data_IF_667904315416
#
_entry.id   IF_667904315416
#
_cell.length_a   1.000
_cell.length_b   1.000
_cell.length_c   1.000
_cell.angle_alpha   90.00
_cell.angle_beta   90.00
_cell.angle_gamma   90.00
#
_symmetry.space_group_name_H-M   'P 1'
#
loop_
_entity.id
_entity.type
_entity.pdbx_description
1 polymer ?
#
# COMPACT_ATOMS: atom_id res chain seq x y z
N UNK A 1 -19.78 40.58 -28.14
CA UNK A 1 -19.14 39.23 -28.71
C UNK A 1 -17.65 39.40 -28.28
N UNK A 2 -17.01 38.96 -27.10
CA UNK A 2 -15.94 38.58 -26.63
C UNK A 2 -15.33 37.33 -26.39
N UNK A 3 -14.74 36.72 -27.56
CA UNK A 3 -14.18 35.59 -27.22
C UNK A 3 -12.36 35.93 -26.56
N UNK A 4 -11.94 35.22 -25.49
CA UNK A 4 -10.99 35.34 -25.54
C UNK A 4 -9.94 34.14 -25.62
N UNK A 5 -8.89 34.37 -26.32
CA UNK A 5 -7.99 32.99 -26.81
C UNK A 5 -7.75 32.01 -25.41
N UNK A 6 -8.31 30.82 -25.74
CA UNK A 6 -7.40 29.46 -24.70
C UNK A 6 -5.81 29.74 -24.79
N UNK A 7 -5.37 29.22 -23.38
CA UNK A 7 -4.35 28.93 -23.18
C UNK A 7 -3.65 27.81 -23.99
N UNK A 8 -2.48 27.54 -24.68
CA UNK A 8 -2.07 26.50 -25.75
C UNK A 8 -1.97 25.33 -24.60
N UNK A 9 -2.20 24.17 -25.25
CA UNK A 9 -2.26 22.57 -24.69
C UNK A 9 -0.82 22.66 -24.38
N UNK A 10 -0.27 22.27 -23.37
CA UNK A 10 1.19 21.43 -23.13
C UNK A 10 1.43 20.13 -23.86
N UNK A 11 2.07 19.86 -25.28
CA UNK A 11 2.21 19.25 -25.72
C UNK A 11 3.28 18.61 -25.14
N UNK A 12 3.38 17.28 -24.66
CA UNK A 12 4.96 16.85 -24.17
C UNK A 12 5.98 16.52 -25.09
N UNK A 13 6.84 17.29 -24.50
CA UNK A 13 8.39 16.78 -25.26
C UNK A 13 8.51 16.20 -25.00
N UNK A 14 8.33 14.95 -26.33
CA UNK A 14 8.97 13.61 -26.32
C UNK A 14 10.24 13.43 -27.28
N UNK A 15 11.45 13.67 -26.65
CA UNK A 15 12.81 13.83 -27.32
C UNK A 15 13.96 13.21 -26.74
N UNK A 16 13.77 12.25 -26.09
CA UNK A 16 14.54 11.15 -25.64
C UNK A 16 14.30 10.09 -27.05
N UNK A 17 15.83 9.38 -27.20
CA UNK A 17 15.90 8.37 -27.75
C UNK A 17 15.06 7.01 -27.18
N UNK A 18 13.90 6.46 -28.24
CA UNK A 18 12.88 5.61 -28.02
C UNK A 18 13.50 4.46 -26.92
N UNK A 19 13.13 4.13 -25.91
CA UNK A 19 13.79 3.21 -24.91
C UNK A 19 13.50 1.98 -25.69
N UNK A 20 14.38 0.74 -25.61
CA UNK A 20 14.10 -0.71 -26.52
C UNK A 20 12.41 -0.66 -25.33
N UNK A 21 11.63 -1.03 -26.71
CA UNK A 21 10.57 -1.63 -26.28
C UNK A 21 10.45 -2.85 -25.80
N UNK A 22 10.48 -2.53 -24.35
CA UNK A 22 10.39 -4.40 -23.52
C UNK A 22 8.85 -4.33 -23.93
N UNK A 23 9.12 -5.63 -24.57
CA UNK A 23 7.44 -6.55 -24.16
C UNK A 23 6.80 -6.94 -22.91
N UNK A 24 6.08 -5.91 -22.41
CA UNK A 24 5.71 -6.54 -20.87
C UNK A 24 4.62 -7.01 -21.36
N UNK A 25 4.98 -8.42 -20.90
CA UNK A 25 4.15 -9.32 -20.85
C UNK A 25 3.23 -9.30 -19.71
N UNK A 26 1.69 -9.20 -20.35
CA UNK A 26 0.71 -9.30 -19.00
C UNK A 26 1.04 -10.55 -18.31
N UNK A 27 1.45 -10.33 -16.82
CA UNK A 27 1.27 -11.40 -16.30
C UNK A 27 -0.23 -11.99 -16.14
N UNK A 28 -0.03 -13.70 -16.60
CA UNK A 28 -1.72 -14.39 -16.22
C UNK A 28 -2.08 -14.29 -14.67
N UNK A 29 -3.20 -14.03 -15.08
CA UNK A 29 -3.94 -13.90 -13.46
C UNK A 29 -4.38 -15.98 -13.37
N UNK A 30 -4.46 -16.10 -12.17
CA UNK A 30 -4.90 -17.40 -11.50
C UNK A 30 -5.98 -16.90 -10.60
N UNK A 31 -6.96 -17.75 -9.79
CA UNK A 31 -7.74 -17.51 -9.32
C UNK A 31 -7.80 -18.75 -7.76
N UNK A 32 -7.17 -18.09 -7.03
CA UNK A 32 -7.55 -18.49 -5.01
C UNK A 32 -8.86 -18.28 -4.98
N UNK A 33 -9.85 -19.40 -4.58
CA UNK A 33 -10.91 -19.32 -3.97
C UNK A 33 -11.99 -18.34 -4.98
N UNK A 34 -11.92 -17.96 -5.97
CA UNK A 34 -12.00 -17.28 -6.49
C UNK A 34 -12.32 -15.46 -6.03
N UNK A 35 -11.08 -15.19 -5.84
CA UNK A 35 -9.85 -14.43 -5.91
C UNK A 35 -9.49 -14.18 -7.20
N UNK A 36 -8.64 -13.18 -7.91
CA UNK A 36 -7.94 -13.16 -9.20
C UNK A 36 -6.19 -12.81 -8.25
N UNK A 37 -5.30 -13.43 -8.35
CA UNK A 37 -4.44 -13.11 -8.17
C UNK A 37 -2.96 -13.08 -9.43
N UNK A 38 -1.67 -12.78 -8.87
CA UNK A 38 -0.32 -12.86 -9.96
C UNK A 38 -0.07 -14.21 -9.68
N UNK A 39 -0.19 -14.93 -11.04
CA UNK A 39 0.60 -16.60 -11.45
C UNK A 39 1.18 -16.24 -10.18
N UNK A 40 2.73 -15.47 -10.18
CA UNK A 40 3.42 -16.14 -9.20
C UNK A 40 3.32 -16.06 -7.45
N UNK A 41 2.05 -15.41 -6.81
CA UNK A 41 1.71 -15.10 -5.47
C UNK A 41 0.71 -16.68 -5.69
N UNK A 42 0.10 -17.42 -6.47
CA UNK A 42 -0.64 -18.66 -6.17
C UNK A 42 0.72 -19.49 -6.39
N UNK A 43 1.72 -19.38 -7.08
CA UNK A 43 2.69 -20.61 -6.61
C UNK A 43 3.18 -20.87 -5.45
N UNK A 44 2.97 -19.44 -4.39
CA UNK A 44 3.47 -19.48 -2.76
C UNK A 44 2.39 -19.87 -2.24
N UNK A 45 1.04 -20.17 -2.46
CA UNK A 45 -0.35 -19.81 -1.25
C UNK A 45 -0.37 -20.76 -0.92
N UNK A 46 -0.14 -21.78 -0.47
CA UNK A 46 -0.28 -22.82 0.30
C UNK A 46 0.83 -22.78 1.16
N UNK A 47 1.74 -21.98 1.11
CA UNK A 47 3.08 -21.56 2.08
C UNK A 47 2.09 -21.00 3.07
N UNK A 48 1.73 -19.89 2.21
CA UNK A 48 0.86 -18.63 2.76
C UNK A 48 -0.20 -18.76 3.81
N UNK A 49 -1.35 -19.61 3.13
CA UNK A 49 -2.07 -20.49 4.47
C UNK A 49 -1.93 -21.33 4.51
N UNK A 50 -0.41 -21.89 5.25
CA UNK A 50 0.06 -22.60 6.01
C UNK A 50 1.28 -21.35 7.51
N UNK A 51 0.68 -20.40 7.02
CA UNK A 51 1.98 -19.14 7.81
C UNK A 51 1.74 -19.12 9.22
N UNK A 52 2.01 -19.29 10.56
CA UNK A 52 1.64 -19.16 11.97
C UNK A 52 2.58 -17.62 12.42
N UNK A 53 1.37 -17.46 12.32
CA UNK A 53 1.81 -15.90 12.74
C UNK A 53 1.79 -15.84 14.42
N UNK A 54 3.01 -15.04 15.19
CA UNK A 54 3.32 -14.84 16.43
C UNK A 54 2.00 -13.82 17.03
N UNK A 55 2.17 -14.20 18.24
CA UNK A 55 1.10 -13.65 19.69
C UNK A 55 1.11 -11.91 19.56
N UNK A 56 2.13 -11.38 19.17
CA UNK A 56 2.73 -10.09 19.03
C UNK A 56 2.40 -9.62 18.19
N UNK A 57 2.04 -10.00 16.92
CA UNK A 57 2.50 -9.55 15.10
C UNK A 57 1.50 -8.79 15.75
N UNK A 58 1.86 -8.00 14.21
CA UNK A 58 0.74 -6.65 13.56
C UNK A 58 0.32 -6.74 12.24
N UNK A 59 -0.85 -6.94 12.24
CA UNK A 59 -1.20 -6.87 10.82
C UNK A 59 -1.49 -5.90 9.97
N UNK A 60 -1.12 -5.59 8.76
CA UNK A 60 -1.60 -4.44 8.01
C UNK A 60 -2.70 -5.09 6.72
N UNK A 61 -3.64 -4.97 6.99
CA UNK A 61 -4.44 -5.71 5.41
C UNK A 61 -5.06 -4.27 5.05
N UNK A 62 -4.62 -4.24 3.54
CA UNK A 62 -4.80 -3.13 2.70
C UNK A 62 -5.61 -3.91 1.53
N UNK A 63 -6.87 -3.11 0.40
CA UNK A 63 -6.13 -3.23 -0.86
C UNK A 63 -5.45 -2.82 -1.97
N UNK A 64 -4.60 -3.10 -2.37
CA UNK A 64 -3.43 -2.41 -3.40
C UNK A 64 -3.76 -0.91 -3.48
N UNK A 65 -2.91 -0.31 -3.18
CA UNK A 65 -2.83 1.43 -3.49
C UNK A 65 -4.05 2.14 -2.56
N UNK A 66 -4.56 1.70 -1.21
CA UNK A 66 -5.36 2.13 -0.38
C UNK A 66 -4.71 2.73 0.97
N UNK A 67 -3.20 3.04 0.71
CA UNK A 67 -2.40 3.69 1.55
C UNK A 67 -1.92 2.83 2.22
N UNK A 68 -1.06 1.69 2.36
CA UNK A 68 -0.50 0.33 2.79
C UNK A 68 0.99 1.01 3.04
N UNK A 69 1.81 2.10 2.48
CA UNK A 69 2.82 2.44 2.66
C UNK A 69 2.59 3.54 3.91
N UNK A 70 1.69 4.28 4.02
CA UNK A 70 1.49 5.08 5.04
C UNK A 70 0.82 4.40 6.49
N UNK A 71 0.41 3.64 6.40
CA UNK A 71 0.24 2.81 7.79
C UNK A 71 1.46 2.18 7.93
N UNK A 72 2.48 1.86 7.69
CA UNK A 72 3.72 1.06 7.82
C UNK A 72 4.50 2.13 8.33
N UNK A 73 4.51 3.24 7.75
CA UNK A 73 5.28 4.26 8.58
C UNK A 73 4.28 4.45 10.01
N UNK A 74 3.51 4.61 10.07
CA UNK A 74 2.97 5.48 10.93
C UNK A 74 3.12 4.03 12.14
N UNK A 75 2.36 2.71 11.91
CA UNK A 75 2.74 1.95 13.17
C UNK A 75 4.07 1.70 13.35
N UNK A 76 5.24 1.35 12.66
CA UNK A 76 6.70 1.65 12.89
C UNK A 76 6.52 2.83 13.76
N UNK A 77 6.50 3.85 13.43
CA UNK A 77 7.26 5.22 14.39
C UNK A 77 6.24 4.77 15.76
N UNK A 78 5.28 4.23 16.09
CA UNK A 78 4.58 3.97 17.52
C UNK A 78 5.07 3.36 18.20
N UNK A 79 5.19 2.06 17.06
CA UNK A 79 5.70 0.59 18.24
C UNK A 79 7.20 1.03 18.41
N UNK A 80 8.11 2.09 17.86
CA UNK A 80 9.53 2.27 18.14
C UNK A 80 9.49 3.41 19.08
N UNK A 81 8.12 4.26 19.36
CA UNK A 81 8.14 5.33 20.24
C UNK A 81 9.06 6.18 19.65
N UNK A 82 8.62 6.42 18.38
CA UNK A 82 9.28 8.07 17.46
C UNK A 82 9.72 7.62 16.12
N UNK A 83 10.73 8.33 15.39
CA UNK A 83 11.09 8.27 13.95
C UNK A 83 13.21 7.85 14.15
N UNK A 84 12.78 6.65 14.36
CA UNK A 84 14.20 5.87 14.51
C UNK A 84 15.40 6.06 13.41
N UNK A 85 16.38 5.59 13.69
CA UNK A 85 17.15 5.83 12.75
C UNK A 85 17.14 4.83 11.68
N UNK A 86 16.50 3.25 12.07
CA UNK A 86 15.83 2.21 11.11
C UNK A 86 14.95 2.88 10.30
N UNK A 87 14.07 3.48 10.37
CA UNK A 87 12.87 4.31 9.82
C UNK A 87 13.68 4.74 8.76
N UNK A 88 14.61 5.74 8.83
CA UNK A 88 14.79 6.79 8.31
C UNK A 88 15.92 6.07 6.87
N UNK A 89 16.67 5.15 7.41
CA UNK A 89 17.70 4.35 6.66
C UNK A 89 17.34 2.85 6.08
N UNK A 90 16.27 1.95 6.50
CA UNK A 90 15.73 0.58 5.91
C UNK A 90 14.43 1.09 5.04
N UNK A 91 14.31 0.63 3.94
CA UNK A 91 13.36 0.50 3.07
C UNK A 91 11.93 -0.19 3.88
N UNK A 92 10.90 0.43 3.71
CA UNK A 92 9.40 0.33 4.28
C UNK A 92 8.89 -1.27 4.08
N UNK A 93 9.22 -1.78 3.00
CA UNK A 93 8.87 -3.48 2.36
C UNK A 93 9.71 -4.36 3.24
N UNK A 94 11.33 -4.00 3.85
CA UNK A 94 12.19 -4.62 4.11
C UNK A 94 11.68 -4.44 5.92
N UNK A 95 11.34 -3.40 6.43
CA UNK A 95 10.67 -3.48 7.58
C UNK A 95 9.05 -4.48 7.89
N UNK A 96 8.51 -4.09 7.07
CA UNK A 96 7.03 -4.73 6.56
C UNK A 96 7.07 -5.75 5.51
N UNK A 97 7.63 -6.99 5.36
CA UNK A 97 7.20 -7.78 4.66
C UNK A 97 6.00 -7.82 3.99
N UNK A 98 5.77 -8.23 3.10
CA UNK A 98 4.56 -8.77 2.23
C UNK A 98 4.58 -10.31 2.70
N UNK A 99 3.09 -10.17 2.91
CA UNK A 99 2.58 -11.69 3.27
C UNK A 99 3.02 -12.98 2.17
N UNK A 100 2.24 -12.49 1.01
CA UNK A 100 2.20 -12.92 -0.48
C UNK A 100 2.93 -12.54 -1.49
N UNK A 101 4.04 -11.58 -1.00
CA UNK A 101 4.95 -11.13 -2.30
C UNK A 101 5.80 -12.51 -2.83
N UNK A 102 6.46 -12.88 -3.90
CA UNK A 102 6.86 -13.97 -4.32
C UNK A 102 7.87 -12.75 -5.43
N UNK A 103 8.81 -12.97 -4.81
CA UNK A 103 9.90 -11.64 -6.01
C UNK A 103 10.94 -12.73 -6.07
N UNK A 104 11.16 -13.09 -7.95
CA UNK A 104 12.13 -13.86 -7.99
C UNK A 104 13.61 -13.01 -8.25
N UNK A 105 14.62 -13.37 -7.72
CA UNK A 105 16.03 -12.78 -8.18
C UNK A 105 16.50 -11.51 -7.25
N UNK A 106 15.44 -10.66 -7.19
CA UNK A 106 16.07 -9.59 -6.36
C UNK A 106 15.82 -8.86 -5.27
N UNK A 107 14.72 -9.39 -5.08
CA UNK A 107 14.38 -9.38 -3.63
C UNK A 107 13.34 -10.78 -2.89
N UNK A 108 13.86 -10.54 -1.93
CA UNK A 108 13.85 -12.23 -0.75
C UNK A 108 12.39 -12.32 -0.95
N UNK A 109 11.41 -13.39 -0.77
CA UNK A 109 10.33 -13.24 -0.89
C UNK A 109 9.47 -12.87 1.03
N UNK A 110 8.44 -12.38 0.80
CA UNK A 110 8.18 -11.99 1.70
C UNK A 110 8.09 -12.67 3.27
N UNK A 111 7.66 -14.00 2.98
CA UNK A 111 7.71 -15.33 3.67
C UNK A 111 9.15 -15.24 4.39
N UNK A 112 9.80 -15.68 3.47
CA UNK A 112 11.36 -15.94 4.02
C UNK A 112 11.95 -14.64 5.21
N UNK A 113 11.81 -13.74 4.62
CA UNK A 113 11.84 -11.98 5.65
C UNK A 113 11.47 -12.32 6.88
N UNK A 114 10.17 -12.75 6.88
CA UNK A 114 9.57 -12.57 8.06
C UNK A 114 9.42 -13.69 8.91
N UNK A 115 9.90 -15.19 8.28
CA UNK A 115 10.66 -16.26 9.29
C UNK A 115 11.86 -15.45 10.15
N UNK A 116 12.44 -15.01 8.92
CA UNK A 116 14.12 -14.22 10.27
C UNK A 116 14.07 -13.49 11.06
N UNK A 117 12.30 -12.46 11.05
CA UNK A 117 12.66 -11.39 11.90
C UNK A 117 12.44 -11.90 13.47
N UNK A 118 13.12 -11.12 14.07
CA UNK A 118 12.67 -11.19 15.68
C UNK A 118 10.96 -10.83 15.79
N UNK A 119 10.38 -11.08 16.68
CA UNK A 119 9.30 -10.40 17.50
C UNK A 119 9.12 -9.33 17.99
N UNK A 120 8.60 -8.35 17.74
CA UNK A 120 7.46 -8.40 17.52
C UNK A 120 7.26 -8.35 15.81
N UNK A 121 6.63 -8.70 15.01
CA UNK A 121 7.02 -8.24 13.15
C UNK A 121 5.89 -7.93 12.96
N UNK A 122 6.22 -6.58 12.05
CA UNK A 122 4.91 -5.80 11.24
C UNK A 122 4.79 -6.62 10.40
N UNK A 123 3.70 -7.29 10.02
CA UNK A 123 3.28 -7.82 8.69
C UNK A 123 2.36 -7.21 7.77
N UNK A 124 2.85 -7.03 6.43
CA UNK A 124 2.18 -6.72 5.55
C UNK A 124 1.08 -7.61 4.35
N UNK A 125 -0.63 -7.30 3.78
CA UNK A 125 -0.80 -8.08 2.94
C UNK A 125 -1.60 -7.37 2.18
N UNK A 126 -2.50 -7.90 1.35
CA UNK A 126 -2.84 -7.35 0.26
C UNK A 126 -4.36 -8.14 -0.01
N UNK A 127 -4.18 -9.55 0.77
CA UNK A 127 -5.18 -10.65 0.85
C UNK A 127 -6.38 -10.11 1.48
N UNK A 128 -7.67 -10.70 0.97
CA UNK A 128 -8.99 -10.32 1.49
C UNK A 128 -8.94 -10.60 2.67
N UNK A 129 -10.16 -10.33 3.59
CA UNK A 129 -10.11 -10.47 4.90
C UNK A 129 -10.04 -11.89 4.99
N UNK A 130 -10.86 -12.84 4.31
CA UNK A 130 -11.29 -14.20 3.63
C UNK A 130 -10.26 -15.26 3.95
N UNK A 131 -9.02 -14.62 2.84
CA UNK A 131 -7.83 -15.22 2.83
C UNK A 131 -6.27 -15.11 3.48
N UNK A 132 -6.53 -14.12 4.50
CA UNK A 132 -5.66 -13.48 5.78
C UNK A 132 -5.42 -15.38 6.61
N UNK A 133 -4.58 -15.32 6.61
CA UNK A 133 -4.27 -16.62 7.63
C UNK A 133 -4.96 -16.69 8.69
N UNK A 134 -5.74 -17.92 9.32
CA UNK A 134 -6.58 -17.86 10.03
C UNK A 134 -5.98 -17.67 11.69
N UNK A 135 -4.40 -17.83 11.75
CA UNK A 135 -3.49 -17.87 13.04
C UNK A 135 -3.57 -16.45 13.27
N UNK A 136 -3.72 -15.43 12.43
CA UNK A 136 -3.54 -14.00 12.86
C UNK A 136 -5.33 -13.67 13.62
N UNK A 137 -6.16 -14.39 13.49
CA UNK A 137 -7.49 -14.41 14.04
C UNK A 137 -7.55 -14.93 15.67
N UNK A 138 -7.03 -16.09 15.43
CA UNK A 138 -6.68 -17.14 16.39
C UNK A 138 -5.85 -16.67 17.90
N UNK A 139 -5.06 -15.89 17.28
CA UNK A 139 -4.12 -14.74 17.65
C UNK A 139 -4.64 -13.68 18.87
N UNK A 140 -5.44 -13.15 18.05
CA UNK A 140 -5.93 -11.68 18.48
C UNK A 140 -5.04 -10.44 17.62
N UNK A 141 -4.95 -10.70 16.95
CA UNK A 141 -3.88 -10.11 15.40
C UNK A 141 -4.35 -8.59 15.86
N UNK A 142 -4.01 -7.42 15.31
CA UNK A 142 -4.97 -6.03 15.94
C UNK A 142 -4.49 -5.23 14.02
N UNK A 143 -5.69 -4.73 13.92
CA UNK A 143 -5.87 -3.73 12.95
C UNK A 143 -6.35 -2.55 12.74
N UNK A 144 -6.19 -1.71 12.35
CA UNK A 144 -6.23 0.26 12.12
C UNK A 144 -6.42 0.66 11.18
N UNK A 145 -7.87 1.65 11.77
CA UNK A 145 -7.71 2.75 10.79
C UNK A 145 -9.19 3.88 11.50
N UNK A 146 -8.43 5.28 11.30
CA UNK A 146 -8.83 6.58 11.92
C UNK A 146 -8.13 7.00 12.91
N UNK A 147 -6.56 7.27 12.99
CA UNK A 147 -5.61 6.31 13.97
C UNK A 147 -4.78 6.78 14.72
N UNK A 148 -3.85 7.71 14.28
CA UNK A 148 -2.41 7.57 15.45
C UNK A 148 -2.45 7.39 16.69
N UNK A 149 -3.66 8.12 17.61
CA UNK A 149 -3.90 8.03 19.17
C UNK A 149 -4.58 6.81 19.53
N UNK A 150 -5.69 6.65 18.60
CA UNK A 150 -5.90 5.07 18.39
C UNK A 150 -5.26 3.99 18.80
N UNK A 151 -4.37 4.17 17.41
CA UNK A 151 -3.29 2.93 16.82
C UNK A 151 -2.62 2.76 18.25
N UNK A 152 -1.98 4.46 19.02
CA UNK A 152 -1.26 4.16 19.77
C UNK A 152 -1.64 3.53 20.67
N UNK A 153 -2.90 3.85 21.41
CA UNK A 153 -3.82 3.30 22.63
C UNK A 153 -3.73 1.84 22.13
N UNK A 154 -4.29 1.37 20.87
CA UNK A 154 -4.71 -0.24 20.81
C UNK A 154 -3.32 -0.95 20.62
N UNK A 155 -2.02 -0.41 19.97
CA UNK A 155 -1.30 -0.91 20.38
C UNK A 155 -0.33 -1.09 21.76
N UNK A 156 -1.31 -0.78 22.65
CA UNK A 156 -0.55 -0.51 24.02
C UNK A 156 0.23 0.97 24.16
N UNK A 157 0.64 1.59 23.60
CA UNK A 157 1.63 2.85 23.74
C UNK A 157 0.63 3.89 24.30
N UNK A 158 1.33 5.04 24.70
CA UNK A 158 1.11 6.61 25.34
C UNK A 158 1.89 7.52 24.38
N UNK A 159 1.37 7.59 23.30
CA UNK A 159 2.26 9.21 22.69
C UNK A 159 1.86 10.56 22.91
N UNK A 160 3.48 11.10 23.46
CA UNK A 160 3.07 13.04 23.98
C UNK A 160 2.75 13.70 22.74
N UNK A 161 2.10 14.54 22.85
CA UNK A 161 1.79 15.84 21.88
C UNK A 161 2.89 16.15 20.77
N UNK A 162 3.85 16.45 21.38
CA UNK A 162 5.46 16.05 20.68
C UNK A 162 5.79 15.10 19.68
N UNK A 163 5.31 13.91 20.18
CA UNK A 163 5.83 12.87 19.08
C UNK A 163 4.63 12.40 18.16
N UNK A 164 3.16 12.85 18.25
CA UNK A 164 2.57 12.51 17.12
C UNK A 164 2.44 13.38 16.50
N UNK A 165 2.98 14.80 16.73
CA UNK A 165 3.30 16.10 15.60
C UNK A 165 4.22 15.48 15.17
N UNK A 166 5.48 15.20 15.42
CA UNK A 166 6.56 14.29 14.61
C UNK A 166 6.13 13.37 13.72
N UNK A 167 5.12 12.30 14.10
CA UNK A 167 4.95 11.21 13.05
C UNK A 167 3.69 11.51 12.18
N UNK A 168 2.92 12.58 12.81
CA UNK A 168 2.17 13.04 11.73
C UNK A 168 2.74 13.55 10.34
N UNK A 169 4.13 14.63 10.96
CA UNK A 169 4.75 15.79 9.88
C UNK A 169 5.32 14.33 8.76
N UNK A 170 6.35 13.44 9.76
CA UNK A 170 6.92 12.09 8.88
C UNK A 170 6.10 11.85 8.11
N UNK A 171 5.14 11.11 8.39
CA UNK A 171 4.20 10.14 7.94
C UNK A 171 3.12 11.36 6.57
N UNK A 172 3.57 12.59 6.44
CA UNK A 172 2.92 13.52 5.63
C UNK A 172 3.37 13.29 4.14
N UNK A 173 2.27 13.22 2.99
CA UNK A 173 2.40 13.11 1.65
C UNK A 173 3.94 13.40 1.64
N UNK A 174 4.13 14.63 1.34
CA UNK A 174 5.24 15.47 0.87
C UNK A 174 6.52 14.92 1.29
N UNK A 175 6.53 14.66 2.90
CA UNK A 175 7.70 14.21 3.05
C UNK A 175 8.29 12.56 3.04
N UNK A 176 6.99 11.96 2.61
CA UNK A 176 7.02 10.58 2.56
C UNK A 176 7.19 10.50 0.55
N UNK A 177 7.00 11.11 -0.24
CA UNK A 177 6.97 11.47 -1.69
C UNK A 177 8.62 12.19 -1.69
N UNK A 178 9.46 12.53 -0.72
CA UNK A 178 10.41 12.50 -0.70
C UNK A 178 11.63 11.97 0.05
N UNK A 179 11.24 11.11 0.65
CA UNK A 179 11.92 9.71 1.26
C UNK A 179 11.89 8.84 0.65
N UNK A 180 13.37 8.47 0.01
CA UNK A 180 13.55 7.35 -0.51
C UNK A 180 12.89 5.99 0.04
N UNK A 181 13.06 5.96 1.22
CA UNK A 181 12.88 4.23 1.83
C UNK A 181 11.16 4.42 1.92
N UNK A 182 10.19 4.88 1.76
CA UNK A 182 8.81 5.00 1.58
C UNK A 182 8.66 4.98 -0.28
N UNK A 183 9.51 5.79 -0.85
CA UNK A 183 9.08 6.46 -2.56
C UNK A 183 9.44 5.52 -3.53
N UNK A 184 10.26 3.95 -2.80
CA UNK A 184 10.59 3.33 -3.86
C UNK A 184 11.97 3.18 -4.76
N UNK A 185 12.59 5.05 -4.19
CA UNK A 185 13.57 5.18 -5.74
C UNK A 185 14.91 4.56 -6.13
N UNK A 186 14.75 3.89 -4.53
CA UNK A 186 16.02 2.45 -4.52
C UNK A 186 15.67 1.14 -5.59
N UNK A 187 14.57 1.59 -5.62
CA UNK A 187 14.39 -0.15 -6.66
C UNK A 187 14.94 -0.05 -7.93
N UNK A 188 15.26 -1.26 -8.25
CA UNK A 188 15.67 -1.30 -9.81
C UNK A 188 14.84 -1.14 -10.84
N UNK A 189 15.01 -0.09 -11.86
CA UNK A 189 14.03 -0.08 -12.86
C UNK A 189 13.72 -1.22 -13.60
N UNK A 190 14.47 -2.44 -13.24
CA UNK A 190 13.65 -3.63 -13.65
C UNK A 190 12.41 -4.63 -12.45
N UNK A 191 12.19 -4.08 -11.64
CA UNK A 191 11.07 -4.15 -10.52
C UNK A 191 10.24 -2.85 -10.35
N UNK A 192 10.65 -1.65 -10.42
CA UNK A 192 9.09 -0.89 -10.52
C UNK A 192 10.13 0.43 -11.78
N UNK A 193 9.97 0.56 -12.79
CA UNK A 193 9.93 1.81 -13.97
C UNK A 193 9.49 3.01 -13.37
N UNK A 194 9.99 3.96 -12.39
CA UNK A 194 9.36 4.99 -11.94
C UNK A 194 9.87 6.39 -13.10
N UNK A 195 10.33 5.99 -14.30
CA UNK A 195 9.98 7.41 -15.38
C UNK A 195 8.92 6.82 -16.16
N UNK A 196 7.86 5.91 -15.87
CA UNK A 196 6.34 5.81 -16.21
C UNK A 196 5.71 6.63 -15.70
N UNK A 197 5.80 6.01 -14.31
CA UNK A 197 5.03 6.83 -12.99
C UNK A 197 5.53 6.69 -11.68
N UNK A 198 5.61 8.01 -10.75
CA UNK A 198 6.42 7.76 -9.46
C UNK A 198 5.60 6.83 -8.52
N UNK A 199 5.63 6.15 -7.90
CA UNK A 199 4.86 5.56 -6.48
C UNK A 199 4.52 5.96 -5.66
N UNK A 200 4.62 7.39 -5.59
CA UNK A 200 4.08 8.77 -4.55
C UNK A 200 3.67 9.82 -5.53
N UNK A 201 2.42 9.16 -5.72
CA UNK A 201 1.88 10.20 -7.01
C UNK A 201 1.65 11.73 -6.96
N UNK A 202 0.02 11.75 -5.81
CA UNK A 202 -0.78 12.45 -5.93
C UNK A 202 -1.40 12.55 -4.43
N UNK A 203 -1.31 11.86 -3.61
CA UNK A 203 -2.02 11.64 -2.25
C UNK A 203 -3.19 12.54 -2.19
N UNK A 204 -4.33 12.73 -3.30
CA UNK A 204 -5.43 13.76 -3.34
C UNK A 204 -6.38 12.46 -3.26
N UNK A 205 -7.52 13.06 -2.68
CA UNK A 205 -9.04 12.44 -2.51
C UNK A 205 -9.77 12.85 -4.20
N UNK A 206 -10.62 12.22 -4.84
CA UNK A 206 -11.77 13.25 -5.89
C UNK A 206 -10.97 13.09 -7.16
N UNK A 207 -9.54 12.80 -6.91
CA UNK A 207 -8.41 12.79 -8.39
C UNK A 207 -9.23 11.65 -9.64
N UNK A 208 -9.88 11.04 -9.43
CA UNK A 208 -10.87 9.48 -10.45
C UNK A 208 -11.62 10.97 -11.40
N UNK A 209 -11.89 11.89 -10.67
CA UNK A 209 -12.83 13.10 -12.10
C UNK A 209 -11.99 13.31 -13.29
N UNK A 210 -10.66 13.59 -12.83
CA UNK A 210 -9.73 13.64 -13.91
C UNK A 210 -9.69 12.46 -14.96
N UNK A 211 -10.53 11.16 -14.91
CA UNK A 211 -10.03 9.93 -15.52
C UNK A 211 -11.56 9.08 -15.92
N UNK A 212 -12.43 9.29 -15.53
CA UNK A 212 -13.82 8.58 -15.55
C UNK A 212 -14.39 9.46 -16.31
N UNK A 213 -14.94 8.88 -17.33
CA UNK A 213 -16.00 9.76 -18.10
C UNK A 213 -17.16 9.65 -17.16
N UNK A 214 -18.67 10.51 -17.47
CA UNK A 214 -19.50 10.78 -16.74
C UNK A 214 -20.43 8.79 -16.61
N UNK A 215 -20.44 8.68 -18.06
CA UNK A 215 -20.94 7.18 -18.23
C UNK A 215 -20.42 5.99 -17.25
N UNK A 216 -19.19 6.14 -17.53
CA UNK A 216 -18.02 5.17 -16.78
C UNK A 216 -18.31 5.23 -14.67
N UNK A 217 -18.44 6.68 -14.39
CA UNK A 217 -19.20 7.25 -13.04
C UNK A 217 -20.51 6.52 -12.82
N UNK A 218 -21.12 6.66 -13.66
CA UNK A 218 -22.63 6.22 -13.39
C UNK A 218 -22.85 4.95 -13.55
N UNK A 219 -22.11 4.13 -14.53
CA UNK A 219 -21.90 2.52 -14.02
C UNK A 219 -21.09 2.26 -13.10
N UNK A 220 -20.18 2.66 -12.47
CA UNK A 220 -19.37 2.60 -11.11
C UNK A 220 -20.02 2.53 -10.14
N UNK A 221 -21.36 3.80 -10.08
CA UNK A 221 -22.28 4.18 -8.62
C UNK A 221 -23.29 3.22 -8.76
N UNK A 222 -23.56 2.66 -9.86
CA UNK A 222 -25.15 1.54 -9.90
C UNK A 222 -24.39 0.36 -9.33
N UNK A 223 -23.12 -0.15 -9.77
CA UNK A 223 -22.42 -1.24 -9.23
C UNK A 223 -22.09 -1.10 -7.72
N UNK A 224 -21.37 0.12 -7.35
CA UNK A 224 -21.22 0.37 -6.06
C UNK A 224 -22.63 0.50 -5.09
N UNK A 225 -23.56 0.99 -5.39
CA UNK A 225 -24.78 1.06 -4.83
C UNK A 225 -25.64 -0.39 -4.60
N UNK A 226 -25.11 -1.20 -5.47
CA UNK A 226 -26.05 -2.99 -5.65
C UNK A 226 -24.79 -3.52 -4.50
N UNK A 227 -23.58 -3.40 -4.53
CA UNK A 227 -22.82 -3.91 -4.08
C UNK A 227 -22.81 -4.35 -2.64
N UNK A 228 -23.25 -2.62 -1.95
CA UNK A 228 -23.02 -1.66 -0.54
C UNK A 228 -24.35 -1.84 -0.01
N UNK A 229 -25.59 -2.03 -0.74
CA UNK A 229 -26.69 -2.47 -0.03
C UNK A 229 -26.79 -3.30 0.89
N UNK A 230 -27.38 -2.75 2.04
CA UNK A 230 -27.45 -3.45 2.70
C UNK A 230 -26.38 -3.68 3.87
N UNK A 231 -24.96 -2.33 3.98
CA UNK A 231 -24.29 -2.32 4.79
C UNK A 231 -24.02 -1.24 5.21
N UNK A 232 -23.55 -0.82 6.62
CA UNK A 232 -23.04 0.01 7.40
C UNK A 232 -22.47 1.13 6.98
N UNK A 233 -21.60 0.57 5.65
CA UNK A 233 -20.33 1.56 5.25
C UNK A 233 -20.71 2.41 4.68
N UNK A 234 -19.82 3.34 4.86
CA UNK A 234 -19.54 4.80 4.28
C UNK A 234 -18.51 5.03 3.64
N UNK A 235 -18.00 5.36 2.31
CA UNK A 235 -16.79 5.63 1.89
C UNK A 235 -17.34 7.51 1.43
N UNK A 236 -16.23 8.21 1.73
CA UNK A 236 -16.08 9.38 1.50
C UNK A 236 -15.03 9.51 0.29
N UNK A 237 -15.62 9.70 -0.72
CA UNK A 237 -14.77 9.74 -2.16
C UNK A 237 -14.54 11.37 -2.69
N UNK A 238 -15.12 12.09 -1.81
CA UNK A 238 -15.12 13.37 -1.74
C UNK A 238 -14.12 14.16 -0.66
N UNK A 239 -13.59 14.83 -0.46
CA UNK A 239 -12.93 16.20 0.61
C UNK A 239 -13.68 17.63 0.97
#
# INVERSE_FOLDING_TARGET
MSQSPGAPRHEACNSGPPHPARKIECERLCEIRGVPFLSSMCEIFDKVEKFQAKADDILIATYPKAGTTWMIEIVDSIRQGGITKEIKTIPSHERAPYLEMNSQEMIPAGLDLLEAMPSPRLVKTHLPFQLVPQSFWDKGCKDPTREVERLAHFLGHTLDEGMIQEIVKHTSFNMMKDNPMTNASILPTSILDLSISPFMRKGQVGDWKNYFTVAQDERFEEEYRRRMAGTSLRFRTEL
#
